data_IF_260301451636
#
_entry.id   IF_260301451636
#
_cell.length_a   1.000
_cell.length_b   1.000
_cell.length_c   1.000
_cell.angle_alpha   90.00
_cell.angle_beta   90.00
_cell.angle_gamma   90.00
#
_symmetry.space_group_name_H-M   'P 1'
#
loop_
_entity.id
_entity.type
_entity.pdbx_description
1 polymer ?
#
# COMPACT_ATOMS: atom_id res chain seq x y z
N UNK A 1 -3.68 4.87 10.97
CA UNK A 1 -5.30 4.13 10.88
C UNK A 1 -4.70 2.30 10.40
N UNK A 2 -5.26 1.78 11.09
CA UNK A 2 -5.30 0.53 10.46
C UNK A 2 -6.67 0.44 9.16
N UNK A 3 -6.38 0.02 8.26
CA UNK A 3 -7.58 -0.39 7.17
C UNK A 3 -8.30 -1.50 8.13
N UNK A 4 -9.32 -1.74 7.88
CA UNK A 4 -9.98 -2.35 8.17
C UNK A 4 -10.66 -3.55 7.01
N UNK A 5 -9.61 -4.67 7.17
CA UNK A 5 -10.08 -5.96 5.78
C UNK A 5 -11.52 -6.18 5.85
N UNK A 6 -12.22 -5.84 4.42
CA UNK A 6 -13.70 -5.96 4.32
C UNK A 6 -13.84 -7.57 3.38
N UNK A 7 -12.77 -7.50 2.50
CA UNK A 7 -12.96 -8.58 1.63
C UNK A 7 -11.17 -9.24 0.92
N UNK A 8 -10.98 -10.02 1.18
CA UNK A 8 -9.94 -10.52 0.94
C UNK A 8 -9.96 -11.21 -1.03
N UNK A 9 -10.93 -11.76 -1.41
CA UNK A 9 -11.12 -12.17 -3.00
C UNK A 9 -12.25 -12.11 -3.37
N UNK A 10 -12.85 -11.97 -4.12
CA UNK A 10 -14.26 -12.52 -4.70
C UNK A 10 -14.38 -13.91 -4.92
N UNK A 11 -14.97 -14.48 -4.13
CA UNK A 11 -15.64 -15.57 -4.14
C UNK A 11 -16.79 -16.32 -4.87
N UNK A 12 -16.45 -17.09 -6.04
CA UNK A 12 -17.54 -18.06 -6.11
C UNK A 12 -18.19 -19.13 -5.05
N UNK A 13 -19.32 -19.87 -5.23
CA UNK A 13 -19.97 -20.16 -3.73
C UNK A 13 -18.91 -21.70 -3.57
N UNK A 14 -18.78 -22.18 -5.18
CA UNK A 14 -17.26 -23.05 -4.89
C UNK A 14 -15.99 -22.70 -4.99
N UNK A 15 -15.29 -23.34 -3.93
CA UNK A 15 -13.99 -23.02 -3.58
C UNK A 15 -13.06 -23.63 -5.14
N UNK A 16 -13.19 -24.49 -5.76
CA UNK A 16 -12.32 -24.95 -7.03
C UNK A 16 -12.14 -23.96 -8.33
N UNK A 17 -13.87 -23.17 -8.14
CA UNK A 17 -14.12 -22.22 -9.23
C UNK A 17 -13.23 -21.30 -8.99
N UNK A 18 -13.07 -20.66 -7.62
CA UNK A 18 -12.53 -19.51 -6.98
C UNK A 18 -10.80 -19.61 -7.17
N UNK A 19 -10.67 -20.90 -7.53
CA UNK A 19 -9.02 -21.37 -7.43
C UNK A 19 -8.75 -20.27 -8.74
N UNK A 20 -9.94 -21.27 -9.94
CA UNK A 20 -9.24 -21.34 -10.91
C UNK A 20 -10.14 -19.63 -11.55
N UNK A 21 -10.49 -19.28 -11.19
CA UNK A 21 -10.95 -17.52 -11.41
C UNK A 21 -9.88 -16.44 -10.74
N UNK A 22 -9.30 -17.16 -9.87
CA UNK A 22 -7.78 -16.46 -9.42
C UNK A 22 -6.41 -16.28 -10.57
N UNK A 23 -6.42 -17.69 -10.56
CA UNK A 23 -5.26 -18.22 -11.53
C UNK A 23 -5.69 -17.48 -12.88
N UNK A 24 -6.61 -17.08 -13.35
CA UNK A 24 -6.99 -16.56 -14.47
C UNK A 24 -6.82 -14.87 -14.83
N UNK A 25 -7.43 -14.33 -13.33
CA UNK A 25 -7.69 -12.53 -13.09
C UNK A 25 -6.81 -12.17 -11.83
N UNK A 26 -6.27 -13.28 -11.42
CA UNK A 26 -5.33 -12.58 -9.52
C UNK A 26 -6.13 -12.60 -8.54
N UNK A 27 -5.40 -12.18 -7.59
CA UNK A 27 -6.36 -12.47 -6.33
C UNK A 27 -6.50 -10.72 -6.15
N UNK A 28 -7.62 -10.39 -5.46
CA UNK A 28 -7.90 -9.00 -4.58
C UNK A 28 -8.12 -8.58 -3.03
N UNK A 29 -7.69 -7.53 -2.73
CA UNK A 29 -8.40 -7.40 -1.48
C UNK A 29 -8.57 -6.09 -1.17
N UNK A 30 -9.66 -5.60 -0.95
CA UNK A 30 -10.19 -4.51 -0.50
C UNK A 30 -10.00 -4.27 0.86
N UNK A 31 -9.49 -3.33 1.26
CA UNK A 31 -9.41 -2.92 2.98
C UNK A 31 -10.44 -1.32 2.61
N UNK A 32 -10.89 -0.89 3.92
CA UNK A 32 -11.96 -0.03 3.95
C UNK A 32 -11.36 0.87 4.95
N UNK A 33 -11.14 2.30 4.98
CA UNK A 33 -10.67 3.06 5.55
C UNK A 33 -11.87 3.96 5.95
N UNK A 34 -12.24 4.31 7.02
CA UNK A 34 -13.43 5.25 7.09
C UNK A 34 -14.60 5.10 6.00
N UNK A 35 -15.28 6.17 4.96
CA UNK A 35 -15.86 6.10 3.97
C UNK A 35 -15.07 5.50 2.80
N UNK A 36 -14.24 4.99 2.68
CA UNK A 36 -13.43 5.12 1.42
C UNK A 36 -12.97 3.33 1.27
N UNK A 37 -13.00 2.79 0.23
CA UNK A 37 -12.33 1.63 0.23
C UNK A 37 -10.96 1.91 -1.30
N UNK A 38 -10.14 1.02 -0.87
CA UNK A 38 -8.94 0.70 -2.04
C UNK A 38 -9.07 -1.06 -1.74
N UNK A 39 -8.60 -1.06 -2.91
CA UNK A 39 -8.50 -2.47 -3.86
C UNK A 39 -7.39 -2.33 -4.29
N UNK A 40 -6.43 -3.56 -3.93
CA UNK A 40 -4.94 -3.98 -3.98
C UNK A 40 -5.58 -5.18 -5.34
N UNK A 41 -4.76 -5.44 -6.25
CA UNK A 41 -4.70 -6.78 -6.96
C UNK A 41 -3.33 -7.42 -7.18
N UNK A 42 -2.94 -8.67 -7.49
CA UNK A 42 -1.72 -9.47 -7.68
C UNK A 42 -1.90 -10.38 -8.66
N UNK A 43 -1.54 -10.34 -9.62
CA UNK A 43 -1.48 -11.54 -10.45
C UNK A 43 0.07 -12.51 -10.43
N UNK A 44 -0.42 -13.46 -10.92
CA UNK A 44 1.37 -14.83 -10.58
C UNK A 44 1.45 -14.54 -12.00
N UNK A 45 2.76 -14.36 -12.10
CA UNK A 45 3.89 -14.75 -13.30
C UNK A 45 3.51 -16.01 -13.96
N UNK A 46 4.09 -15.94 -15.49
CA UNK A 46 3.40 -17.62 -15.85
C UNK A 46 4.69 -18.53 -15.21
N UNK A 47 5.84 -17.79 -14.45
CA UNK A 47 6.81 -18.94 -14.14
C UNK A 47 6.41 -19.64 -12.87
N UNK A 48 5.69 -18.76 -12.09
CA UNK A 48 5.32 -18.76 -10.44
C UNK A 48 3.95 -19.89 -10.24
N UNK A 49 4.23 -20.36 -9.55
CA UNK A 49 3.13 -21.21 -8.83
C UNK A 49 2.09 -20.76 -8.65
N UNK A 50 1.05 -21.22 -8.55
CA UNK A 50 -0.03 -20.04 -7.98
C UNK A 50 -0.30 -20.70 -6.48
N UNK A 51 -0.54 -19.70 -5.68
CA UNK A 51 -0.14 -19.51 -4.21
C UNK A 51 -1.46 -17.87 -3.96
N UNK A 52 -2.91 -18.40 -3.61
CA UNK A 52 -3.61 -17.74 -3.11
C UNK A 52 -3.27 -16.68 -1.90
N UNK A 53 -2.45 -18.19 -0.75
CA UNK A 53 -2.15 -16.92 0.51
C UNK A 53 -0.95 -15.89 0.15
N UNK A 54 -0.28 -16.16 -0.88
CA UNK A 54 1.12 -15.21 -1.22
C UNK A 54 0.22 -14.08 -2.06
N UNK A 55 -0.82 -14.12 -2.95
CA UNK A 55 -1.43 -13.35 -4.18
C UNK A 55 -2.37 -12.41 -3.41
N UNK A 56 -2.96 -13.08 -2.01
CA UNK A 56 -3.97 -11.87 -0.79
C UNK A 56 -3.02 -11.01 -0.11
N UNK A 57 -1.52 -11.71 -0.14
CA UNK A 57 -0.54 -10.97 0.55
C UNK A 57 -0.57 -9.79 -0.22
N UNK A 58 0.06 -10.14 -1.28
CA UNK A 58 0.51 -8.64 -2.02
C UNK A 58 -0.43 -8.22 -2.17
N UNK A 59 -2.03 -8.40 -2.73
CA UNK A 59 -2.87 -7.58 -3.44
C UNK A 59 -3.26 -6.85 -1.87
N UNK A 60 -3.37 -7.49 -0.35
CA UNK A 60 -3.66 -6.16 0.31
C UNK A 60 -2.29 -5.42 0.72
N UNK A 61 -1.02 -5.65 0.19
CA UNK A 61 0.13 -4.64 0.77
C UNK A 61 -0.47 -3.67 -0.37
N UNK A 62 -0.87 -3.97 -1.88
CA UNK A 62 -1.02 -3.00 -2.74
C UNK A 62 -1.84 -2.35 -2.25
N UNK A 63 -3.12 -2.51 -1.73
CA UNK A 63 -4.15 -1.66 -1.07
C UNK A 63 -4.08 -0.71 0.05
N UNK A 64 -2.72 -0.81 0.62
CA UNK A 64 -2.80 0.06 1.87
C UNK A 64 -1.31 1.01 1.14
N UNK A 65 -0.82 0.40 -0.05
CA UNK A 65 -0.10 1.20 -0.86
C UNK A 65 -0.83 2.38 -1.31
N UNK A 66 -1.95 2.29 -1.61
CA UNK A 66 -3.02 2.90 -2.59
C UNK A 66 -3.32 4.25 -1.05
N UNK A 67 -4.01 3.05 -0.34
CA UNK A 67 -4.49 3.94 0.92
C UNK A 67 -3.55 5.25 1.50
N UNK A 68 -2.34 4.86 1.70
CA UNK A 68 -1.19 5.68 1.92
C UNK A 68 -0.65 7.01 1.08
N UNK A 69 -0.97 6.65 -0.61
CA UNK A 69 -0.90 7.51 -1.67
C UNK A 69 -1.97 8.62 -1.23
N UNK A 70 -2.78 7.99 -1.46
CA UNK A 70 -4.28 9.38 -1.13
C UNK A 70 -3.71 9.86 0.25
N UNK A 71 -3.74 9.23 1.74
CA UNK A 71 -3.56 9.88 2.89
C UNK A 71 -2.41 11.12 2.85
N UNK A 72 -1.01 10.60 1.79
CA UNK A 72 -0.29 11.61 1.56
C UNK A 72 -0.32 12.76 0.61
N UNK A 73 -1.45 12.19 -0.54
CA UNK A 73 -1.87 13.65 -1.28
C UNK A 73 -2.78 14.67 -0.77
N UNK A 74 -3.61 14.12 0.55
CA UNK A 74 -4.56 15.34 1.32
C UNK A 74 -3.91 15.51 2.60
N UNK A 75 -2.41 15.18 2.85
CA UNK A 75 -1.80 16.20 3.54
C UNK A 75 -1.08 17.15 3.16
N UNK A 76 -0.48 16.69 1.64
CA UNK A 76 0.03 17.75 0.69
C UNK A 76 -0.81 18.96 0.66
N UNK A 77 -2.40 18.35 -0.03
CA UNK A 77 -2.98 19.60 0.26
C UNK A 77 -3.46 20.38 1.32
N UNK A 78 -3.48 19.61 2.51
CA UNK A 78 -3.67 20.58 3.88
C UNK A 78 -2.44 21.59 4.26
N UNK A 79 -1.41 21.00 3.58
CA UNK A 79 -0.09 21.75 3.85
C UNK A 79 0.13 23.02 2.90
N UNK A 80 -0.30 22.63 1.78
CA UNK A 80 -0.61 23.75 0.67
C UNK A 80 -1.27 25.17 1.61
N UNK A 81 -2.73 24.56 2.09
CA UNK A 81 -3.26 25.37 2.60
C UNK A 81 -3.17 26.54 4.07
N UNK A 82 -2.12 25.64 4.66
CA UNK A 82 -1.22 26.23 6.00
C UNK A 82 -0.54 27.68 5.68
N UNK A 83 -0.04 26.41 4.20
CA UNK A 83 1.79 27.83 3.61
C UNK A 83 1.13 28.87 3.07
N UNK A 84 -0.45 28.79 2.85
CA UNK A 84 -0.90 29.71 1.93
C UNK A 84 -1.31 31.18 2.79
N UNK A 85 -1.85 30.35 4.15
CA UNK A 85 -2.46 31.05 5.03
C UNK A 85 -1.28 32.00 5.45
N UNK A 86 -0.08 31.47 5.59
CA UNK A 86 1.07 31.83 6.35
C UNK A 86 1.37 33.19 5.87
N UNK A 87 1.86 32.52 4.83
CA UNK A 87 2.53 33.66 3.52
C UNK A 87 1.62 34.92 3.31
N UNK A 88 0.00 34.86 3.44
CA UNK A 88 -1.00 35.94 3.35
C UNK A 88 -0.61 36.77 4.35
N UNK A 89 -0.81 36.36 5.73
CA UNK A 89 -0.42 36.69 7.41
C UNK A 89 1.12 37.56 6.84
N UNK A 90 2.15 36.97 6.76
CA UNK A 90 3.35 37.99 6.91
C UNK A 90 3.73 39.00 5.88
N UNK A 91 2.80 38.79 4.30
CA UNK A 91 2.29 39.96 3.85
C UNK A 91 1.52 40.96 4.57
N UNK A 92 0.85 40.60 5.44
CA UNK A 92 -0.05 42.02 5.99
C UNK A 92 0.72 42.95 6.98
N UNK A 93 0.34 43.91 6.48
CA UNK A 93 1.24 44.89 7.37
C UNK A 93 0.61 44.94 9.05
N UNK A 94 1.68 45.17 9.92
CA UNK A 94 1.24 45.34 11.44
C UNK A 94 1.27 44.21 11.77
N UNK A 95 1.70 42.38 11.06
CA UNK A 95 1.69 41.11 11.79
C UNK A 95 3.13 41.02 12.52
N UNK A 96 2.68 40.87 13.47
CA UNK A 96 4.55 40.63 14.51
C UNK A 96 4.28 38.91 13.96
N UNK A 97 5.45 38.34 13.24
CA UNK A 97 6.32 37.16 12.91
C UNK A 97 5.91 36.36 13.77
N UNK A 98 6.61 36.88 15.04
CA UNK A 98 6.99 36.39 16.55
C UNK A 98 5.30 35.78 17.48
N UNK A 99 4.68 36.36 17.12
CA UNK A 99 2.81 36.40 17.67
C UNK A 99 2.89 34.95 17.61
N UNK A 100 1.89 34.26 18.53
CA UNK A 100 1.40 33.12 18.71
C UNK A 100 0.73 32.48 18.30
N UNK A 101 -0.03 33.03 17.08
CA UNK A 101 -0.72 32.39 15.93
C UNK A 101 0.27 32.15 14.87
N UNK A 102 1.19 33.11 14.65
CA UNK A 102 2.43 32.68 13.62
C UNK A 102 3.54 31.19 13.74
N UNK A 103 3.52 31.47 15.34
CA UNK A 103 4.09 30.22 15.99
C UNK A 103 3.41 29.15 15.73
N UNK A 104 2.46 28.73 15.99
CA UNK A 104 1.10 27.95 16.39
C UNK A 104 1.24 27.20 14.47
N UNK A 105 0.97 27.70 13.20
CA UNK A 105 0.81 27.96 11.66
C UNK A 105 2.57 27.35 11.52
N UNK A 106 3.52 27.88 11.92
CA UNK A 106 4.80 26.82 11.90
C UNK A 106 5.06 25.46 12.58
N UNK A 107 4.29 25.51 13.65
CA UNK A 107 4.50 24.14 14.23
C UNK A 107 3.10 23.28 13.30
N UNK A 108 2.10 23.67 13.02
CA UNK A 108 1.05 22.54 12.36
C UNK A 108 2.35 22.72 10.72
N UNK A 109 2.77 23.08 10.37
CA UNK A 109 3.18 22.96 9.02
C UNK A 109 4.52 21.73 9.47
N UNK A 110 4.94 21.93 10.69
CA UNK A 110 6.38 20.78 10.47
C UNK A 110 5.41 20.04 10.94
N UNK A 111 4.34 19.44 11.71
CA UNK A 111 3.76 18.17 11.80
C UNK A 111 2.93 16.97 10.64
N UNK A 112 2.28 18.56 9.86
CA UNK A 112 2.26 18.23 8.54
C UNK A 112 2.99 17.16 7.92
N UNK A 113 4.42 18.44 7.64
CA UNK A 113 5.58 17.77 6.94
C UNK A 113 6.32 16.22 7.26
N UNK A 114 6.15 16.17 8.70
CA UNK A 114 6.70 15.01 9.40
C UNK A 114 5.62 13.64 9.07
N UNK A 115 4.62 13.96 9.07
CA UNK A 115 3.67 13.52 8.55
C UNK A 115 3.38 12.76 7.23
N UNK A 116 3.98 13.69 6.50
CA UNK A 116 3.75 13.66 4.75
C UNK A 116 5.73 12.94 4.28
N UNK A 117 6.35 12.72 5.37
CA UNK A 117 7.85 11.71 4.92
C UNK A 117 7.54 10.59 6.05
N UNK A 118 6.91 10.47 6.71
CA UNK A 118 5.97 9.08 7.10
C UNK A 118 5.59 8.27 6.20
N UNK A 119 4.64 8.57 5.79
CA UNK A 119 3.67 8.18 4.37
C UNK A 119 4.61 7.59 3.36
N UNK A 120 5.49 8.66 3.05
CA UNK A 120 6.79 8.58 1.69
C UNK A 120 7.73 7.31 2.33
N UNK A 121 7.83 6.92 3.32
CA UNK A 121 8.80 6.21 4.12
C UNK A 121 7.72 4.31 3.64
N UNK A 122 6.81 4.77 4.15
CA UNK A 122 6.09 3.60 4.11
C UNK A 122 5.51 3.18 2.60
N UNK A 123 5.31 4.24 1.97
CA UNK A 123 5.17 3.93 0.26
C UNK A 123 6.00 3.32 -0.39
N UNK A 124 7.08 3.83 -0.22
CA UNK A 124 8.40 3.10 -0.19
C UNK A 124 8.51 2.11 -0.18
N UNK A 125 8.63 2.08 0.93
CA UNK A 125 9.29 0.38 1.58
C UNK A 125 8.00 -0.78 0.99
N UNK A 126 7.44 -0.56 0.85
CA UNK A 126 6.08 -1.67 0.34
C UNK A 126 6.82 -2.29 -0.96
N UNK A 127 6.98 -1.56 -1.86
CA UNK A 127 7.97 -1.80 -3.30
C UNK A 127 8.89 -2.95 -2.85
N UNK A 128 10.60 -2.57 -2.05
CA UNK A 128 11.51 -3.81 -1.93
C UNK A 128 10.65 -4.55 -1.25
N UNK A 129 9.64 -4.57 -0.55
CA UNK A 129 9.95 -5.72 0.62
C UNK A 129 8.57 -6.84 -0.52
N UNK A 130 7.62 -6.10 -1.22
CA UNK A 130 6.91 -7.13 -2.46
C UNK A 130 8.24 -7.88 -3.33
N UNK A 131 8.63 -6.99 -4.30
CA UNK A 131 10.26 -8.25 -4.95
C UNK A 131 11.39 -8.62 -4.28
N UNK A 132 11.52 -8.83 -2.67
CA UNK A 132 12.21 -9.55 -2.21
C UNK A 132 11.25 -10.61 -1.97
N UNK A 133 9.91 -10.89 -1.46
CA UNK A 133 9.18 -11.81 -0.96
C UNK A 133 8.62 -12.29 -2.49
N UNK A 134 8.64 -11.70 -3.58
CA UNK A 134 8.60 -12.81 -5.19
C UNK A 134 9.85 -13.27 -5.22
N UNK A 135 10.52 -12.50 -4.98
CA UNK A 135 12.26 -13.63 -5.74
C UNK A 135 12.33 -14.56 -4.77
N UNK A 136 12.71 -14.84 -3.16
CA UNK A 136 12.17 -15.81 -2.49
C UNK A 136 11.08 -16.76 -2.27
N UNK A 137 9.72 -16.69 -3.11
CA UNK A 137 9.01 -17.81 -2.92
C UNK A 137 9.23 -18.17 -4.86
N UNK A 138 9.62 -17.76 -5.74
CA UNK A 138 10.21 -17.39 -6.63
C UNK A 138 10.95 -18.82 -7.02
N UNK A 139 12.50 -18.74 -5.85
CA UNK A 139 13.48 -19.07 -5.97
C UNK A 139 13.08 -20.80 -5.22
N UNK A 140 11.54 -20.89 -3.86
CA UNK A 140 12.00 -21.70 -2.91
C UNK A 140 10.64 -22.31 -4.26
N UNK A 141 9.91 -21.94 -5.03
CA UNK A 141 9.11 -22.82 -5.80
C UNK A 141 9.74 -23.52 -7.01
N UNK A 142 11.09 -23.21 -7.32
CA UNK A 142 11.89 -23.88 -8.29
C UNK A 142 12.32 -24.91 -7.97
N UNK A 143 13.05 -24.64 -6.56
CA UNK A 143 13.76 -25.82 -6.11
C UNK A 143 12.63 -26.98 -5.42
N UNK A 144 11.43 -26.57 -5.44
CA UNK A 144 10.82 -27.63 -5.31
C UNK A 144 9.72 -28.41 -6.44
N UNK A 145 9.77 -27.89 -7.58
CA UNK A 145 9.71 -28.57 -9.05
C UNK A 145 10.87 -29.37 -9.03
N UNK A 146 12.13 -28.65 -8.98
CA UNK A 146 13.63 -29.51 -9.08
C UNK A 146 13.65 -30.98 -8.24
N UNK A 147 13.05 -30.93 -7.24
CA UNK A 147 13.00 -31.83 -6.38
C UNK A 147 12.13 -33.13 -6.69
N UNK A 148 10.89 -32.24 -7.27
CA UNK A 148 9.73 -33.39 -7.88
C UNK A 148 10.42 -34.27 -8.96
N UNK A 149 11.13 -33.16 -10.42
CA UNK A 149 11.97 -33.82 -11.34
C UNK A 149 12.49 -35.31 -10.77
N UNK A 150 13.47 -34.87 -9.58
CA UNK A 150 14.98 -35.87 -9.56
C UNK A 150 13.93 -36.71 -8.79
N UNK A 151 12.48 -36.87 -8.13
CA UNK A 151 12.06 -38.45 -7.25
C UNK A 151 11.12 -38.79 -8.25
N UNK A 152 10.61 -38.77 -9.82
CA UNK A 152 10.40 -39.20 -10.57
C UNK A 152 11.33 -39.82 -11.35
N UNK A 153 12.82 -39.59 -11.75
CA UNK A 153 13.61 -39.84 -12.13
C UNK A 153 14.14 -40.93 -11.88
N UNK A 154 14.48 -41.11 -10.57
CA UNK A 154 14.68 -42.11 -9.22
C UNK A 154 13.79 -43.38 -9.27
N UNK A 155 12.56 -43.20 -9.58
CA UNK A 155 11.48 -44.00 -9.73
C UNK A 155 11.41 -44.99 -10.83
#
# INVERSE_FOLDING_TARGET
MKGTLINSTIFPENMDEAIEYEKEHGSFVTIRVGDKEYTGTAHKSPEDMFSRFEGCKYAEKRAYKKYWKNARAEKKMQLKGIERAYNMLTQTKGIDIHSKEMRQLRKMMGIVRTEIAELTTRINNVEPSILTMCDKYANACKKCVERKKKNLEET
#
